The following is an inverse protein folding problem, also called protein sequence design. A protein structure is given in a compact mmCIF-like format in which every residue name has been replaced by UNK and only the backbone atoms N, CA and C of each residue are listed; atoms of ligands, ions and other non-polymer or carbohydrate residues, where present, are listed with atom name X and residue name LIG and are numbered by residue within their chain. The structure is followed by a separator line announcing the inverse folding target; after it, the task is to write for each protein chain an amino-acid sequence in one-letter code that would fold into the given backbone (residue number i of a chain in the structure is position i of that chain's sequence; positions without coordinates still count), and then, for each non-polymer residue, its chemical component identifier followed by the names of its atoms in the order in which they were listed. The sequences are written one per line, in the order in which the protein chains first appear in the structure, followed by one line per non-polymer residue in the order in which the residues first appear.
data_IF_410565231118
#
_entry.id   IF_410565231118
#
_cell.length_a   1.000
_cell.length_b   1.000
_cell.length_c   1.000
_cell.angle_alpha   90.00
_cell.angle_beta   90.00
_cell.angle_gamma   90.00
#
_symmetry.space_group_name_H-M   'P 1'
#
loop_
_entity.id
_entity.type
_entity.pdbx_description
1 polymer ?
#
# COMPACT_ATOMS: atom_id res chain seq x y z
N UNK A 1 -6.47 12.65 -13.43
CA UNK A 1 -6.11 12.77 -12.08
C UNK A 1 -5.71 14.07 -12.62
N UNK A 2 -5.18 14.92 -11.61
CA UNK A 2 -4.71 16.38 -11.38
C UNK A 2 -3.56 16.40 -11.37
N UNK A 3 -2.61 15.55 -11.04
CA UNK A 3 -1.20 15.50 -10.74
C UNK A 3 -0.78 15.11 -12.20
N UNK A 4 0.71 15.79 -12.45
CA UNK A 4 1.22 15.04 -13.69
C UNK A 4 2.11 13.63 -13.72
N UNK A 5 1.73 12.71 -14.63
CA UNK A 5 2.32 11.73 -15.12
C UNK A 5 4.14 11.75 -13.82
N UNK A 6 4.89 12.70 -14.72
CA UNK A 6 5.97 13.13 -14.53
C UNK A 6 6.18 13.89 -12.58
N UNK A 7 5.64 14.08 -12.10
CA UNK A 7 5.66 14.58 -10.78
C UNK A 7 5.55 13.44 -10.13
N UNK A 8 4.57 12.45 -10.40
CA UNK A 8 4.79 11.05 -9.61
C UNK A 8 5.77 10.27 -9.55
N UNK A 9 6.66 10.20 -10.91
CA UNK A 9 8.01 9.55 -11.00
C UNK A 9 8.44 10.48 -10.31
N UNK A 10 8.84 11.61 -9.94
CA UNK A 10 9.57 12.53 -9.41
C UNK A 10 9.16 11.86 -7.48
N UNK A 11 8.48 11.81 -7.21
CA UNK A 11 7.93 11.19 -6.29
C UNK A 11 8.47 10.05 -5.70
N UNK A 12 7.86 9.02 -6.37
CA UNK A 12 8.14 7.60 -6.01
C UNK A 12 9.99 7.70 -6.07
N UNK A 13 10.55 8.23 -6.91
CA UNK A 13 11.81 8.26 -7.32
C UNK A 13 12.78 9.03 -6.16
N UNK A 14 12.16 10.31 -5.00
CA UNK A 14 12.78 10.38 -4.14
C UNK A 14 12.65 9.82 -2.95
N UNK A 15 11.14 9.10 -3.21
CA UNK A 15 10.89 8.44 -1.82
C UNK A 15 11.68 7.24 -1.59
N UNK A 16 11.90 6.38 -3.15
CA UNK A 16 12.97 5.19 -3.08
C UNK A 16 13.96 5.52 -2.80
N UNK A 17 14.80 6.56 -2.58
CA UNK A 17 15.94 7.40 -2.41
C UNK A 17 17.00 6.99 -3.81
N UNK A 18 16.50 7.37 -4.87
CA UNK A 18 17.49 7.48 -5.98
C UNK A 18 17.20 6.22 -7.31
N UNK A 19 16.84 5.09 -6.65
CA UNK A 19 16.99 3.97 -7.14
C UNK A 19 15.72 3.42 -7.94
N UNK A 20 15.49 3.52 -8.65
CA UNK A 20 14.30 2.91 -9.68
C UNK A 20 14.45 2.89 -10.91
N UNK A 21 13.19 2.17 -11.71
CA UNK A 21 12.70 2.10 -12.88
C UNK A 21 11.53 2.81 -13.36
N UNK A 22 12.16 4.33 -13.55
CA UNK A 22 11.13 5.20 -13.80
C UNK A 22 10.36 5.22 -15.09
N UNK A 23 10.86 4.21 -16.15
CA UNK A 23 9.65 3.61 -17.22
C UNK A 23 8.73 3.01 -16.54
N UNK A 24 8.97 2.19 -16.08
CA UNK A 24 7.49 1.46 -15.70
C UNK A 24 6.90 2.02 -14.68
N UNK A 25 7.65 2.97 -13.77
CA UNK A 25 6.45 3.87 -12.86
C UNK A 25 5.66 5.06 -13.70
N UNK A 26 6.46 5.38 -15.01
CA UNK A 26 5.78 6.15 -15.34
C UNK A 26 4.54 5.86 -16.47
N UNK A 27 4.63 4.43 -17.05
CA UNK A 27 3.83 3.13 -17.76
C UNK A 27 2.54 3.39 -16.38
N UNK A 28 3.14 2.91 -15.59
CA UNK A 28 1.73 2.63 -14.47
C UNK A 28 1.12 3.71 -14.44
N UNK A 29 2.01 4.76 -14.07
CA UNK A 29 1.15 6.42 -13.72
C UNK A 29 0.03 6.74 -14.60
N UNK A 30 0.73 6.19 -16.12
CA UNK A 30 -0.55 6.55 -17.13
C UNK A 30 -1.69 6.10 -17.12
N UNK A 31 -1.53 4.51 -16.61
CA UNK A 31 -2.89 3.79 -16.83
C UNK A 31 -3.49 3.55 -15.64
N UNK A 32 -3.55 3.44 -13.97
CA UNK A 32 -3.58 3.78 -12.67
C UNK A 32 -5.39 4.39 -12.76
N UNK A 33 -5.40 5.73 -13.52
CA UNK A 33 -6.24 6.09 -13.19
C UNK A 33 -7.34 5.61 -14.22
N UNK A 34 -7.66 4.68 -15.08
CA UNK A 34 -8.73 4.64 -15.82
C UNK A 34 -9.28 2.80 -14.97
N UNK A 35 -8.11 2.18 -14.54
CA UNK A 35 -8.38 0.96 -13.71
C UNK A 35 -9.28 1.98 -12.40
N UNK A 36 -9.24 3.29 -11.84
CA UNK A 36 -9.16 3.36 -10.43
C UNK A 36 -11.12 3.53 -11.38
N UNK A 37 -10.97 4.50 -12.26
CA UNK A 37 -12.62 4.57 -13.03
C UNK A 37 -13.37 3.64 -13.18
N UNK A 38 -13.06 2.44 -13.60
CA UNK A 38 -13.47 0.96 -13.91
C UNK A 38 -13.72 0.61 -12.43
N UNK A 39 -13.15 0.66 -10.82
CA UNK A 39 -13.28 0.34 -10.13
C UNK A 39 -14.69 1.15 -9.77
N UNK A 40 -14.94 2.67 -9.39
CA UNK A 40 -16.10 2.98 -9.24
C UNK A 40 -17.22 2.35 -9.80
N UNK A 41 -17.27 2.19 -11.65
CA UNK A 41 -18.08 1.57 -11.97
C UNK A 41 -18.41 0.41 -12.21
N UNK A 42 -17.89 -0.44 -11.32
CA UNK A 42 -18.38 -1.69 -10.68
C UNK A 42 -19.03 -1.81 -9.40
N UNK A 43 -19.34 -0.57 -9.04
CA UNK A 43 -19.43 -0.04 -7.60
C UNK A 43 -18.74 0.01 -6.91
N UNK A 44 -17.62 0.52 -6.17
CA UNK A 44 -16.60 0.93 -5.42
C UNK A 44 -16.65 2.53 -4.81
N UNK A 45 -17.93 2.36 -3.67
CA UNK A 45 -18.06 3.97 -3.53
C UNK A 45 -16.44 4.69 -2.93
N UNK A 46 -16.44 5.82 -3.50
CA UNK A 46 -15.57 7.31 -3.65
C UNK A 46 -15.96 8.36 -2.87
N UNK A 47 -15.32 8.38 -2.16
CA UNK A 47 -15.80 10.15 -1.57
C UNK A 47 -15.59 10.81 -2.35
N UNK A 48 -16.22 11.89 -1.94
CA UNK A 48 -16.34 13.03 -2.97
C UNK A 48 -16.94 14.40 -2.50
N UNK A 49 -16.28 15.26 -2.90
CA UNK A 49 -16.05 17.03 -2.13
C UNK A 49 -17.37 17.33 -2.96
N UNK A 50 -17.77 18.15 -2.53
CA UNK A 50 -18.97 19.45 -2.78
C UNK A 50 -18.69 20.71 -3.59
N UNK A 51 -19.36 21.37 -4.05
CA UNK A 51 -18.32 22.78 -4.18
C UNK A 51 -18.20 23.70 -3.10
N UNK A 52 -18.89 23.78 -2.14
CA UNK A 52 -18.71 24.00 -1.12
C UNK A 52 -17.43 23.03 -0.36
N UNK A 53 -16.67 22.49 -0.60
CA UNK A 53 -15.35 21.90 0.04
C UNK A 53 -15.93 20.84 1.26
N UNK A 54 -16.91 20.59 1.06
CA UNK A 54 -17.65 19.09 2.03
C UNK A 54 -17.53 18.15 1.60
N UNK A 55 -16.62 17.01 2.46
CA UNK A 55 -16.64 15.54 2.19
C UNK A 55 -17.85 14.90 2.30
N UNK A 56 -17.91 13.92 1.36
CA UNK A 56 -19.23 12.96 1.20
C UNK A 56 -18.70 11.91 1.57
N UNK A 57 -18.66 10.89 2.07
CA UNK A 57 -18.54 9.28 2.03
C UNK A 57 -18.98 8.83 1.04
N UNK A 58 -18.73 7.92 0.50
CA UNK A 58 -18.91 6.84 -0.64
C UNK A 58 -20.19 6.41 -1.53
N UNK A 59 -21.17 6.40 0.10
CA UNK A 59 -22.73 6.33 -0.62
C UNK A 59 -23.28 7.61 -0.94
N UNK A 60 -23.35 8.30 -0.16
CA UNK A 60 -23.51 10.19 -0.21
C UNK A 60 -23.10 10.90 -1.52
N UNK A 61 -22.23 10.31 -1.53
CA UNK A 61 -21.17 11.02 -2.74
C UNK A 61 -21.92 10.68 -4.33
N UNK A 62 -22.84 9.30 -4.09
CA UNK A 62 -22.93 8.79 -5.83
C UNK A 62 -23.61 10.34 -6.22
N UNK A 63 -24.63 10.98 -5.75
CA UNK A 63 -25.53 11.85 -6.23
C UNK A 63 -24.86 12.88 -7.20
N UNK A 64 -23.49 13.26 -6.87
CA UNK A 64 -22.32 14.30 -7.48
C UNK A 64 -21.43 13.59 -8.88
N UNK A 65 -22.13 12.72 -8.94
CA UNK A 65 -21.64 11.89 -10.58
C UNK A 65 -20.16 10.90 -10.29
N UNK A 66 -19.69 10.92 -11.22
CA UNK A 66 -18.42 9.72 -11.00
C UNK A 66 -17.73 10.46 -10.68
N UNK A 67 -16.58 10.11 -10.65
CA UNK A 67 -15.01 10.97 -10.85
C UNK A 67 -14.48 10.43 -12.49
N UNK A 68 -14.51 9.38 -13.28
CA UNK A 68 -14.61 9.68 -14.73
C UNK A 68 -15.88 11.41 -15.48
N UNK A 69 -16.84 10.91 -14.80
CA UNK A 69 -17.56 12.90 -15.30
C UNK A 69 -17.06 13.86 -14.52
N UNK A 70 -15.85 13.97 -13.66
CA UNK A 70 -15.59 15.12 -13.41
C UNK A 70 -16.13 15.73 -11.87
N UNK A 71 -16.50 14.70 -11.34
CA UNK A 71 -16.63 14.53 -10.13
C UNK A 71 -15.30 14.68 -8.83
N UNK A 72 -15.06 15.68 -7.57
CA UNK A 72 -14.04 16.01 -7.51
C UNK A 72 -13.79 14.70 -6.10
N UNK A 73 -12.96 14.12 -6.05
CA UNK A 73 -12.09 13.42 -4.83
C UNK A 73 -11.80 13.70 -3.71
N UNK A 74 -12.62 13.18 -2.77
CA UNK A 74 -11.64 13.20 -1.52
C UNK A 74 -10.12 12.75 -0.97
N UNK A 75 -9.36 13.91 -0.64
CA UNK A 75 -8.08 13.41 -0.60
C UNK A 75 -7.12 13.26 0.49
N UNK A 76 -6.67 12.47 1.17
CA UNK A 76 -5.57 12.24 2.43
C UNK A 76 -4.69 13.35 2.16
N UNK A 77 -4.03 12.69 0.80
CA UNK A 77 -2.87 13.27 0.64
C UNK A 77 -2.56 13.59 -1.12
N UNK A 78 -1.80 14.23 -1.46
CA UNK A 78 -1.60 14.43 -2.76
C UNK A 78 -1.71 13.32 -3.87
N UNK A 79 -1.35 11.95 -3.67
CA UNK A 79 -1.60 11.01 -4.04
C UNK A 79 -2.81 9.71 -3.87
N UNK A 80 -3.14 9.78 -3.02
CA UNK A 80 -4.41 9.11 -2.33
C UNK A 80 -6.07 9.63 -2.50
N UNK A 81 -6.88 9.00 -2.47
CA UNK A 81 -8.25 9.51 -2.66
C UNK A 81 -9.02 8.17 -1.68
N UNK A 82 -9.88 8.81 -0.67
CA UNK A 82 -11.14 8.27 -0.04
C UNK A 82 -11.97 7.32 -0.36
N UNK A 83 -12.12 5.73 0.16
CA UNK A 83 -12.88 4.99 -0.36
C UNK A 83 -13.49 4.53 0.76
N UNK A 84 -15.03 3.85 0.32
CA UNK A 84 -15.39 2.78 1.56
C UNK A 84 -15.14 1.63 0.92
N UNK A 85 -14.46 1.12 1.24
CA UNK A 85 -13.13 -0.36 0.42
C UNK A 85 -13.56 -1.48 1.31
N UNK A 86 -14.62 -1.86 1.85
CA UNK A 86 -14.77 -3.16 3.05
C UNK A 86 -15.26 -4.09 1.49
N UNK A 87 -15.86 -3.56 0.61
CA UNK A 87 -16.01 -4.96 -0.53
C UNK A 87 -14.87 -4.48 -1.41
N UNK A 88 -13.73 -4.36 -1.58
CA UNK A 88 -13.05 -3.86 -2.31
C UNK A 88 -12.68 -4.99 -3.22
N UNK A 89 -12.27 -6.04 -2.76
CA UNK A 89 -11.52 -7.38 -3.04
C UNK A 89 -12.62 -7.94 -3.85
N UNK A 90 -13.98 -7.82 -3.16
CA UNK A 90 -15.08 -8.62 -3.70
C UNK A 90 -15.60 -7.50 -5.25
N UNK A 91 -15.36 -6.50 -5.21
CA UNK A 91 -15.90 -5.75 -6.83
C UNK A 91 -14.91 -6.39 -7.57
N UNK A 92 -13.66 -6.27 -7.44
CA UNK A 92 -12.61 -6.60 -7.81
C UNK A 92 -12.62 -8.06 -8.94
N UNK A 93 -12.73 -8.81 -7.85
CA UNK A 93 -12.55 -10.36 -7.62
C UNK A 93 -13.89 -10.67 -9.03
N UNK A 94 -15.30 -10.33 -8.68
CA UNK A 94 -16.56 -10.13 -9.56
C UNK A 94 -16.12 -9.87 -10.99
N UNK A 95 -15.39 -8.54 -11.41
CA UNK A 95 -15.26 -8.53 -12.43
C UNK A 95 -14.58 -9.49 -13.07
N UNK A 96 -13.27 -10.01 -12.50
CA UNK A 96 -12.40 -10.86 -13.17
C UNK A 96 -12.90 -12.09 -13.42
N UNK A 97 -13.95 -12.69 -12.58
CA UNK A 97 -14.79 -13.71 -12.57
C UNK A 97 -16.08 -13.61 -14.10
N UNK A 98 -16.62 -12.63 -13.78
CA UNK A 98 -17.50 -12.26 -15.02
C UNK A 98 -16.81 -12.27 -16.32
N UNK A 99 -15.43 -11.99 -16.42
CA UNK A 99 -14.30 -11.64 -17.30
C UNK A 99 -14.00 -12.99 -18.16
N UNK A 100 -13.36 -13.70 -16.56
CA UNK A 100 -12.80 -14.99 -16.98
C UNK A 100 -13.68 -16.14 -17.42
N UNK A 101 -14.74 -16.21 -16.74
CA UNK A 101 -15.79 -17.44 -16.49
C UNK A 101 -15.46 -18.49 -15.39
N UNK A 102 -16.36 -18.90 -14.74
CA UNK A 102 -15.78 -19.68 -13.23
C UNK A 102 -15.13 -20.94 -14.03
N UNK A 103 -15.23 -21.61 -14.59
CA UNK A 103 -14.67 -22.86 -15.05
C UNK A 103 -12.87 -22.54 -15.33
N UNK A 104 -12.78 -21.17 -15.60
CA UNK A 104 -11.23 -20.88 -16.10
C UNK A 104 -10.69 -20.69 -14.80
N UNK A 105 -11.34 -20.58 -13.61
CA UNK A 105 -10.67 -19.80 -12.28
C UNK A 105 -10.45 -21.67 -11.52
N UNK A 106 -9.48 -21.59 -10.77
CA UNK A 106 -8.67 -22.55 -10.24
C UNK A 106 -8.39 -22.23 -8.71
N UNK A 107 -9.43 -22.28 -7.87
CA UNK A 107 -9.03 -21.98 -6.56
C UNK A 107 -8.79 -23.23 -5.64
N UNK A 108 -8.30 -23.03 -4.55
CA UNK A 108 -7.51 -24.25 -3.43
C UNK A 108 -6.65 -25.02 -4.16
N UNK A 109 -6.05 -23.99 -5.24
CA UNK A 109 -4.42 -25.01 -5.63
C UNK A 109 -3.86 -24.42 -5.45
N UNK A 110 -2.48 -24.41 -4.87
CA UNK A 110 -1.57 -23.92 -4.48
C UNK A 110 -0.20 -24.44 -5.77
N UNK A 111 0.45 -23.51 -6.11
CA UNK A 111 1.31 -23.76 -7.28
C UNK A 111 2.81 -23.65 -6.72
N UNK A 112 3.62 -24.61 -6.78
CA UNK A 112 4.77 -24.76 -6.49
C UNK A 112 5.90 -24.42 -7.07
N UNK A 113 5.85 -24.77 -8.53
CA UNK A 113 7.24 -24.84 -9.24
C UNK A 113 6.79 -24.49 -10.69
N UNK A 114 7.43 -24.08 -11.57
CA UNK A 114 7.64 -23.23 -12.74
C UNK A 114 8.08 -24.31 -13.51
N UNK A 115 7.66 -24.58 -14.42
CA UNK A 115 8.23 -25.60 -15.89
C UNK A 115 8.82 -25.20 -16.93
N UNK A 116 10.12 -24.62 -17.59
CA UNK A 116 10.16 -24.57 -18.45
C UNK A 116 10.72 -25.33 -20.11
N UNK A 117 10.46 -25.02 -20.68
CA UNK A 117 10.35 -26.08 -22.09
C UNK A 117 11.91 -26.91 -22.49
N UNK A 118 11.36 -28.15 -22.50
CA UNK A 118 12.26 -29.15 -22.49
C UNK A 118 13.74 -28.73 -23.42
N UNK A 119 13.59 -28.37 -24.67
CA UNK A 119 14.03 -28.14 -25.65
C UNK A 119 14.97 -26.83 -25.64
N UNK A 120 14.00 -25.73 -24.46
CA UNK A 120 14.91 -24.39 -24.43
C UNK A 120 14.81 -23.86 -22.84
N UNK A 121 15.63 -23.90 -22.20
CA UNK A 121 15.65 -23.72 -20.84
C UNK A 121 15.23 -22.18 -20.31
N UNK A 122 15.39 -21.51 -21.25
CA UNK A 122 15.48 -20.03 -21.07
C UNK A 122 13.87 -19.69 -21.16
N UNK A 123 13.00 -20.29 -21.52
CA UNK A 123 11.51 -20.42 -22.08
C UNK A 123 10.54 -20.90 -21.20
N UNK A 124 9.55 -20.99 -20.68
CA UNK A 124 8.30 -21.10 -19.83
C UNK A 124 7.29 -21.94 -20.59
N UNK A 125 7.18 -23.16 -19.94
CA UNK A 125 6.47 -24.22 -20.88
C UNK A 125 4.93 -24.65 -19.40
N UNK A 126 4.85 -24.12 -18.38
CA UNK A 126 4.11 -24.52 -17.23
C UNK A 126 4.08 -24.22 -15.70
N UNK A 127 3.45 -24.77 -15.25
CA UNK A 127 3.92 -25.14 -13.55
C UNK A 127 3.17 -26.65 -12.70
N UNK A 128 3.41 -26.59 -11.77
CA UNK A 128 2.85 -27.57 -10.66
C UNK A 128 2.78 -27.21 -9.64
N UNK A 129 1.12 -27.51 -9.19
CA UNK A 129 0.76 -27.45 -7.92
C UNK A 129 -0.06 -28.77 -8.01
N UNK A 130 -1.08 -28.35 -6.02
CA UNK A 130 -1.54 -29.61 -6.09
C UNK A 130 -2.91 -28.91 -5.22
N UNK A 131 -4.17 -29.49 -4.85
CA UNK A 131 -4.99 -29.04 -4.32
C UNK A 131 -4.88 -29.14 -2.40
N UNK A 132 -5.39 -28.07 -2.38
CA UNK A 132 -5.52 -27.98 -0.51
C UNK A 132 -6.81 -28.88 -0.07
N UNK A 133 -7.71 -29.09 -0.87
CA UNK A 133 -9.05 -29.73 -0.52
C UNK A 133 -9.28 -31.46 -0.66
N UNK A 134 -8.46 -32.33 -2.09
CA UNK A 134 -8.47 -33.35 -2.55
C UNK A 134 -6.72 -33.92 -2.86
N UNK A 135 -6.65 -35.13 -2.72
CA UNK A 135 -5.29 -35.42 -3.27
C UNK A 135 -5.11 -35.68 -4.50
N UNK A 136 -4.81 -34.27 -5.25
CA UNK A 136 -4.81 -33.86 -6.88
C UNK A 136 -3.37 -33.11 -7.22
N UNK A 137 -2.82 -33.61 -7.94
CA UNK A 137 -1.69 -32.82 -8.41
C UNK A 137 -2.13 -32.33 -9.98
N UNK A 138 -1.66 -30.85 -9.97
CA UNK A 138 -2.06 -30.29 -11.50
C UNK A 138 -0.98 -29.60 -12.02
N UNK A 139 -0.78 -30.17 -13.56
CA UNK A 139 0.53 -29.89 -14.21
C UNK A 139 -0.28 -29.10 -15.29
N UNK A 140 0.14 -27.78 -15.14
CA UNK A 140 -0.61 -27.07 -16.06
C UNK A 140 0.37 -26.68 -17.00
N UNK A 141 0.17 -26.58 -18.17
CA UNK A 141 0.93 -26.50 -19.68
C UNK A 141 0.28 -25.20 -20.21
N UNK A 142 1.17 -24.26 -20.64
CA UNK A 142 1.27 -22.61 -20.84
C UNK A 142 1.80 -22.60 -22.01
N UNK A 143 1.57 -21.25 -22.63
CA UNK A 143 2.36 -20.99 -23.56
C UNK A 143 3.66 -19.15 -23.23
N UNK A 144 2.31 -18.66 -21.65
CA UNK A 144 2.73 -17.42 -21.48
C UNK A 144 2.16 -17.50 -19.70
N UNK A 145 2.79 -17.06 -18.70
CA UNK A 145 2.28 -16.98 -17.84
C UNK A 145 2.68 -15.60 -17.03
N UNK A 146 1.87 -15.03 -16.09
CA UNK A 146 2.00 -14.42 -14.80
C UNK A 146 1.95 -14.93 -13.53
N UNK A 147 3.25 -14.25 -12.55
CA UNK A 147 3.11 -15.03 -11.63
C UNK A 147 2.70 -13.60 -10.83
N UNK A 148 1.62 -13.86 -9.99
CA UNK A 148 0.94 -12.48 -9.45
C UNK A 148 0.78 -13.18 -7.63
N UNK A 149 1.67 -13.90 -7.28
CA UNK A 149 1.37 -14.04 -5.97
C UNK A 149 1.85 -13.51 -4.67
N UNK A 150 1.92 -11.94 -4.94
CA UNK A 150 2.06 -11.18 -4.01
C UNK A 150 3.51 -11.30 -3.41
N UNK A 151 3.90 -10.33 -2.14
CA UNK A 151 5.43 -10.79 -1.91
C UNK A 151 5.60 -11.23 -0.64
N UNK A 152 6.37 -11.13 0.32
CA UNK A 152 7.08 -12.42 1.48
C UNK A 152 7.06 -11.36 2.82
N UNK A 153 6.36 -12.62 3.62
CA UNK A 153 6.37 -11.88 4.95
C UNK A 153 6.76 -13.10 6.19
N UNK A 154 7.09 -13.23 7.54
CA UNK A 154 7.39 -13.97 8.52
C UNK A 154 8.48 -14.38 7.49
N UNK A 155 9.16 -13.78 6.74
CA UNK A 155 10.56 -13.56 6.99
C UNK A 155 11.46 -13.23 7.77
N UNK A 156 11.33 -12.51 8.64
CA UNK A 156 11.95 -12.20 9.69
C UNK A 156 11.19 -12.31 11.26
N UNK A 157 11.84 -12.46 12.44
CA UNK A 157 11.10 -12.50 13.49
C UNK A 157 10.19 -11.38 13.89
N UNK A 158 8.66 -11.19 14.07
CA UNK A 158 7.72 -10.40 14.70
C UNK A 158 8.61 -9.79 15.74
N UNK A 159 7.52 -8.75 16.43
CA UNK A 159 7.83 -8.39 17.44
C UNK A 159 6.74 -8.91 18.56
N UNK A 160 6.08 -9.48 18.19
CA UNK A 160 5.18 -10.71 19.00
C UNK A 160 5.02 -11.93 18.37
N UNK A 161 5.29 -12.79 19.28
CA UNK A 161 6.19 -14.12 18.63
C UNK A 161 5.23 -15.63 19.14
N UNK A 162 3.69 -15.49 19.96
CA UNK A 162 2.90 -16.23 20.80
C UNK A 162 1.64 -15.86 19.30
N UNK A 163 0.60 -16.07 19.55
CA UNK A 163 -0.37 -15.45 18.89
C UNK A 163 -0.16 -14.48 18.42
N UNK A 164 0.18 -13.33 18.23
CA UNK A 164 0.50 -12.03 17.75
C UNK A 164 1.40 -11.98 16.79
N UNK A 165 2.04 -14.01 16.28
CA UNK A 165 2.77 -13.69 14.82
C UNK A 165 1.92 -14.05 13.85
N UNK A 166 0.70 -13.97 13.97
CA UNK A 166 -0.55 -14.06 13.18
C UNK A 166 -0.55 -12.44 12.60
N UNK A 167 -0.01 -11.83 13.59
CA UNK A 167 -0.66 -9.83 13.25
C UNK A 167 0.40 -9.14 12.37
N UNK A 168 1.08 -9.60 11.27
CA UNK A 168 2.00 -9.03 10.12
C UNK A 168 1.29 -7.52 9.18
N UNK A 169 2.05 -6.46 9.36
CA UNK A 169 1.11 -5.47 9.04
C UNK A 169 1.01 -6.10 7.20
N UNK A 170 1.62 -6.80 6.70
CA UNK A 170 1.37 -7.26 5.50
C UNK A 170 1.09 -9.10 5.48
N UNK A 171 0.28 -9.05 4.75
CA UNK A 171 -0.53 -10.12 4.59
C UNK A 171 0.09 -11.60 4.94
N UNK A 172 -0.56 -11.98 6.02
CA UNK A 172 0.49 -12.75 6.46
C UNK A 172 0.77 -14.38 5.59
N UNK A 173 -0.49 -14.93 4.72
CA UNK A 173 -0.43 -15.75 3.86
C UNK A 173 0.94 -15.35 2.55
N UNK A 174 1.46 -14.01 2.65
CA UNK A 174 2.73 -13.77 1.23
C UNK A 174 3.72 -14.71 1.88
N UNK A 175 4.14 -15.56 1.16
CA UNK A 175 5.31 -16.68 1.34
C UNK A 175 6.33 -16.11 0.51
N UNK A 176 6.64 -15.67 -0.23
CA UNK A 176 7.09 -15.31 -1.36
C UNK A 176 7.40 -16.25 -2.64
N UNK A 177 6.22 -16.59 -2.72
CA UNK A 177 6.32 -17.73 -3.93
C UNK A 177 6.40 -16.66 -5.32
N UNK A 178 6.57 -15.53 -5.24
CA UNK A 178 6.31 -15.06 -6.43
C UNK A 178 7.94 -14.89 -7.05
N UNK A 179 8.79 -14.83 -6.12
CA UNK A 179 10.14 -14.65 -6.23
C UNK A 179 11.19 -16.01 -6.30
N UNK A 180 10.45 -16.88 -5.60
CA UNK A 180 11.55 -18.49 -5.67
C UNK A 180 10.89 -18.75 -6.65
N UNK A 181 10.04 -18.40 -7.11
CA UNK A 181 9.25 -19.97 -8.57
C UNK A 181 9.68 -18.80 -9.89
N UNK A 182 10.13 -17.62 -9.87
CA UNK A 182 10.35 -17.17 -11.06
C UNK A 182 12.02 -17.07 -10.95
N UNK A 183 12.77 -17.21 -9.75
CA UNK A 183 13.97 -17.11 -10.04
C UNK A 183 14.45 -18.65 -10.22
N UNK A 184 13.57 -19.55 -9.72
CA UNK A 184 14.04 -20.79 -9.84
C UNK A 184 13.80 -21.39 -11.49
N UNK A 185 13.16 -20.50 -12.27
CA UNK A 185 12.67 -20.57 -13.51
C UNK A 185 13.49 -19.90 -14.45
N UNK A 186 14.86 -19.14 -13.77
CA UNK A 186 15.93 -18.24 -14.64
C UNK A 186 15.87 -17.13 -14.58
N UNK A 187 14.66 -16.50 -13.89
CA UNK A 187 14.19 -14.76 -14.52
C UNK A 187 15.31 -14.19 -13.59
N UNK A 188 15.38 -13.22 -14.03
CA UNK A 188 16.12 -12.02 -13.02
C UNK A 188 15.72 -11.13 -11.93
N UNK A 189 16.40 -11.35 -11.05
CA UNK A 189 15.49 -10.46 -9.82
C UNK A 189 16.37 -9.45 -9.56
N UNK A 190 15.83 -8.22 -9.08
CA UNK A 190 15.84 -6.58 -9.00
C UNK A 190 15.88 -6.09 -7.65
N UNK A 191 16.48 -5.36 -7.44
CA UNK A 191 16.35 -4.52 -5.60
C UNK A 191 15.95 -5.40 -4.65
N UNK A 192 16.72 -6.91 -4.75
CA UNK A 192 16.15 -8.14 -3.82
C UNK A 192 16.65 -7.50 -2.48
N UNK A 193 17.63 -6.33 -2.33
CA UNK A 193 17.90 -5.69 -1.14
C UNK A 193 16.92 -4.56 -0.07
N UNK A 194 16.07 -3.87 -1.52
CA UNK A 194 15.61 -3.33 -0.67
C UNK A 194 13.84 -4.08 -0.02
N UNK A 195 13.62 -3.23 1.57
CA UNK A 195 12.63 -3.79 2.42
C UNK A 195 11.84 -2.86 2.64
N UNK A 196 10.75 -2.60 3.44
CA UNK A 196 9.83 -1.72 3.61
C UNK A 196 9.47 -2.47 5.15
N UNK A 197 9.82 -1.94 5.81
CA UNK A 197 9.64 -1.17 7.33
C UNK A 197 8.41 -0.59 7.89
N UNK A 198 7.33 -0.94 7.99
CA UNK A 198 6.64 0.14 7.81
C UNK A 198 6.19 0.97 9.70
N UNK A 199 6.73 1.87 9.57
CA UNK A 199 5.82 2.61 11.09
C UNK A 199 4.22 2.79 11.15
N UNK A 200 3.76 2.11 12.44
CA UNK A 200 2.26 1.95 12.26
C UNK A 200 1.72 2.01 13.78
N UNK A 201 1.02 2.22 14.23
CA UNK A 201 0.65 1.90 15.64
C UNK A 201 0.87 0.67 16.38
N UNK A 202 1.30 0.54 17.46
CA UNK A 202 1.75 -0.62 18.38
C UNK A 202 1.48 -1.43 18.09
N UNK A 203 1.46 -2.81 18.06
CA UNK A 203 1.57 -4.17 17.88
C UNK A 203 0.16 -4.45 16.86
N UNK A 204 -0.95 -3.56 16.73
CA UNK A 204 -1.89 -3.98 15.72
C UNK A 204 -1.45 -3.75 14.28
N UNK A 205 -0.73 -2.59 14.06
CA UNK A 205 -0.01 -1.94 12.77
C UNK A 205 -1.30 -1.15 11.74
N UNK A 206 -2.45 -1.04 12.75
CA UNK A 206 -3.08 0.50 12.28
C UNK A 206 -2.64 1.22 11.52
N UNK A 207 -3.27 1.83 10.41
CA UNK A 207 -2.77 2.77 9.39
C UNK A 207 -2.52 4.02 10.31
N UNK A 208 -1.49 4.62 9.79
CA UNK A 208 -1.63 6.41 10.30
C UNK A 208 -1.14 7.22 9.30
N UNK A 209 -1.40 6.82 7.66
CA UNK A 209 -1.50 7.70 6.84
C UNK A 209 -3.06 8.82 6.80
N UNK A 210 -4.17 8.42 7.29
CA UNK A 210 -5.18 9.25 7.49
C UNK A 210 -4.43 10.61 8.44
N UNK A 211 -4.20 10.16 9.79
CA UNK A 211 -3.94 10.64 11.12
C UNK A 211 -2.52 11.50 10.57
N UNK A 212 -2.19 11.20 10.15
CA UNK A 212 -1.05 12.09 9.81
C UNK A 212 -1.62 13.44 8.47
N UNK A 213 -2.19 12.84 7.62
CA UNK A 213 -2.42 13.63 5.89
C UNK A 213 -3.79 13.84 6.16
N UNK A 214 -4.76 14.08 6.85
CA UNK A 214 -6.50 13.70 6.54
C UNK A 214 -6.46 14.73 7.98
N UNK A 215 -5.89 13.67 9.53
CA UNK A 215 -6.38 14.36 11.17
C UNK A 215 -4.65 15.35 11.46
N UNK A 216 -3.65 15.62 10.49
CA UNK A 216 -3.27 16.45 11.19
C UNK A 216 -2.16 15.95 12.51
N UNK A 217 -1.98 14.73 12.69
CA UNK A 217 -1.63 14.67 13.89
C UNK A 217 0.07 14.04 13.93
N UNK A 218 0.49 14.93 14.93
CA UNK A 218 1.80 14.36 14.83
C UNK A 218 2.47 13.45 15.73
N UNK A 219 3.89 12.82 15.75
CA UNK A 219 4.41 12.04 16.86
C UNK A 219 5.13 13.13 17.81
N UNK A 220 5.39 12.43 18.80
CA UNK A 220 5.83 13.35 19.87
C UNK A 220 6.74 11.71 20.46
N UNK A 221 7.63 12.11 21.11
CA UNK A 221 8.61 11.97 21.95
C UNK A 221 8.30 10.94 23.08
N UNK A 222 8.57 10.34 24.38
CA UNK A 222 8.26 10.52 25.55
C UNK A 222 8.56 11.75 26.53
N UNK A 223 9.15 12.88 26.26
CA UNK A 223 9.57 14.30 26.64
C UNK A 223 8.40 14.91 26.40
N UNK A 224 7.11 14.09 25.29
CA UNK A 224 6.14 15.33 24.57
C UNK A 224 6.58 16.11 23.66
N UNK A 225 7.56 15.86 23.24
CA UNK A 225 8.51 16.69 21.73
C UNK A 225 8.19 16.30 20.20
N UNK A 226 7.50 17.21 19.87
CA UNK A 226 7.46 16.87 18.11
C UNK A 226 8.72 16.54 17.33
N UNK A 227 9.32 15.81 17.98
CA UNK A 227 10.84 15.28 17.30
C UNK A 227 11.08 15.47 15.99
N UNK A 228 10.66 14.80 14.88
CA UNK A 228 10.06 15.21 13.94
C UNK A 228 10.65 16.54 13.22
N UNK A 229 10.13 17.61 13.64
CA UNK A 229 9.95 19.21 13.24
C UNK A 229 11.41 19.97 14.17
N UNK A 230 12.14 18.95 14.92
CA UNK A 230 13.04 19.23 16.13
C UNK A 230 14.58 19.83 14.77
N UNK A 231 15.17 20.46 15.48
CA UNK A 231 16.41 20.64 14.83
C UNK A 231 17.72 19.68 14.61
N UNK A 232 17.40 18.97 15.64
CA UNK A 232 17.90 17.53 15.45
C UNK A 232 18.16 16.75 14.27
N UNK A 233 16.56 16.50 14.25
CA UNK A 233 15.89 16.13 13.52
C UNK A 233 16.47 16.47 11.86
N UNK A 234 16.09 17.54 11.68
CA UNK A 234 16.80 18.76 10.40
C UNK A 234 18.23 18.27 10.00
N UNK A 235 19.32 18.90 11.03
CA UNK A 235 20.41 18.11 11.21
C UNK A 235 21.28 16.91 10.64
N UNK A 236 20.07 15.64 11.51
CA UNK A 236 20.11 14.71 11.11
C UNK A 236 19.66 14.23 9.56
N UNK A 237 18.55 14.72 9.20
CA UNK A 237 17.95 14.42 7.90
C UNK A 237 19.30 14.96 6.48
N UNK A 238 19.68 15.83 6.84
CA UNK A 238 20.83 16.78 5.96
C UNK A 238 21.99 16.28 5.56
N UNK A 239 22.43 14.93 6.68
CA UNK A 239 23.21 14.38 5.60
C UNK A 239 22.97 13.30 4.75
N UNK A 240 21.71 12.79 4.35
CA UNK A 240 21.03 12.69 3.03
C UNK A 240 20.50 12.93 2.22
N UNK A 241 21.25 14.69 1.94
CA UNK A 241 21.07 15.48 0.42
C UNK A 241 21.30 14.04 -0.06
N UNK A 242 20.48 14.82 -1.54
CA UNK A 242 19.25 15.59 -1.87
C UNK A 242 17.26 14.91 -0.77
N UNK A 243 17.29 14.11 -0.87
CA UNK A 243 16.67 13.41 -0.59
C UNK A 243 16.17 13.80 0.99
N UNK A 244 16.76 13.53 1.80
CA UNK A 244 16.21 14.16 3.15
C UNK A 244 16.30 15.55 2.98
N UNK A 245 16.71 16.37 2.29
CA UNK A 245 15.87 17.82 3.01
C UNK A 245 15.04 18.19 1.68
N UNK A 246 14.43 17.34 0.71
CA UNK A 246 13.36 17.10 -0.14
C UNK A 246 12.07 17.87 0.64
N UNK A 247 11.15 18.57 0.00
CA UNK A 247 9.48 19.01 0.86
C UNK A 247 8.99 18.08 1.42
N UNK A 248 8.68 16.38 1.05
CA UNK A 248 8.56 15.39 1.89
C UNK A 248 10.18 14.38 2.00
N UNK A 249 10.44 14.36 3.03
CA UNK A 249 11.87 13.33 3.83
C UNK A 249 11.25 12.13 3.25
N UNK A 250 11.87 11.41 2.10
CA UNK A 250 11.69 9.79 2.03
C UNK A 250 10.80 8.99 3.53
N UNK A 251 10.14 8.04 3.17
CA UNK A 251 9.68 6.92 4.25
C UNK A 251 10.84 6.63 5.16
N UNK A 252 11.81 5.99 4.20
CA UNK A 252 13.13 5.22 5.02
C UNK A 252 13.54 6.06 6.18
N UNK A 253 13.76 7.56 5.78
CA UNK A 253 13.86 8.24 6.63
C UNK A 253 13.47 9.34 7.60
N UNK A 254 11.75 9.06 7.39
CA UNK A 254 11.40 9.28 8.64
C UNK A 254 11.26 8.54 9.37
N UNK A 255 11.40 6.93 8.73
CA UNK A 255 11.32 6.40 9.74
C UNK A 255 12.98 5.91 10.97
N UNK A 256 13.67 6.20 10.34
CA UNK A 256 15.42 6.57 10.55
C UNK A 256 15.21 7.82 12.03
N UNK A 257 14.61 8.50 11.76
CA UNK A 257 14.80 9.67 12.37
C UNK A 257 13.77 9.01 13.94
N UNK A 258 12.65 8.33 13.54
CA UNK A 258 12.07 7.30 14.78
C UNK A 258 13.48 6.64 15.78
N UNK A 259 14.24 5.77 15.02
CA UNK A 259 14.86 4.70 15.35
C UNK A 259 16.03 5.71 15.80
N UNK A 260 16.49 6.90 15.54
CA UNK A 260 17.40 7.58 16.20
C UNK A 260 16.71 8.29 17.73
N UNK A 261 15.77 8.52 17.69
CA UNK A 261 14.98 9.03 19.33
C UNK A 261 14.70 7.66 20.23
N UNK A 262 14.41 6.67 19.53
CA UNK A 262 14.54 5.26 20.19
C UNK A 262 15.80 4.70 20.58
N UNK A 263 16.93 5.11 19.78
CA UNK A 263 18.24 4.34 20.04
C UNK A 263 19.04 5.79 21.12
N UNK A 264 18.37 6.83 21.18
CA UNK A 264 18.91 7.89 22.50
C UNK A 264 18.17 7.40 23.70
N UNK A 265 17.16 6.34 23.97
CA UNK A 265 16.14 6.32 24.98
C UNK A 265 15.10 7.27 25.55
N UNK A 266 14.97 7.54 24.06
CA UNK A 266 13.61 8.63 23.81
C UNK A 266 12.69 8.21 23.31
N UNK A 267 12.27 6.96 23.44
CA UNK A 267 10.84 5.97 23.24
C UNK A 267 10.00 6.24 24.77
N UNK A 268 9.04 5.83 24.60
CA UNK A 268 7.98 5.08 23.12
C UNK A 268 7.66 6.51 21.91
N UNK A 269 7.80 6.17 20.99
CA UNK A 269 6.94 7.01 19.93
C UNK A 269 5.72 7.40 20.09
N UNK A 270 4.86 8.02 20.30
CA UNK A 270 3.30 8.04 20.28
C UNK A 270 2.51 8.76 19.36
N UNK A 271 1.68 8.46 19.11
CA UNK A 271 1.02 9.40 17.61
C UNK A 271 0.12 10.43 18.61
N UNK A 272 -0.13 11.25 18.64
CA UNK A 272 -0.85 12.04 19.70
C UNK A 272 -2.47 12.57 18.74
N UNK A 273 -3.05 11.55 18.99
CA UNK A 273 -4.53 11.60 18.66
C UNK A 273 -5.33 12.27 19.05
N UNK A 274 -5.34 12.46 20.38
CA UNK A 274 -6.36 13.38 20.94
C UNK A 274 -6.07 14.63 20.79
N UNK A 275 -5.32 15.58 21.08
CA UNK A 275 -4.63 16.84 20.31
C UNK A 275 -5.42 16.57 18.81
N UNK A 276 -5.05 15.83 17.97
CA UNK A 276 -5.29 15.81 17.03
C UNK A 276 -7.27 15.81 16.44
N UNK A 277 -7.46 15.32 17.26
CA UNK A 277 -9.24 14.95 17.29
C UNK A 277 -9.90 16.16 18.00
N UNK A 278 -9.37 16.82 19.07
CA UNK A 278 -9.81 18.37 19.56
C UNK A 278 -9.70 18.90 19.24
N UNK A 279 -8.17 19.46 17.84
CA UNK A 279 -8.26 20.69 17.14
C UNK A 279 -9.24 20.83 16.32
N UNK A 280 -9.50 19.39 15.26
CA UNK A 280 -10.82 19.30 14.13
C UNK A 280 -11.76 19.53 15.30
N UNK A 281 -12.17 19.26 15.99
CA UNK A 281 -13.34 19.78 16.85
C UNK A 281 -13.48 21.18 16.96
N UNK A 282 -12.66 21.84 16.98
CA UNK A 282 -12.57 23.33 16.88
C UNK A 282 -13.64 23.98 15.12
N UNK A 283 -13.69 23.22 14.39
CA UNK A 283 -14.02 23.36 12.99
C UNK A 283 -15.38 22.50 13.21
N UNK A 284 -15.23 21.39 13.50
CA UNK A 284 -16.57 20.33 13.10
C UNK A 284 -17.49 20.52 13.90
N UNK A 285 -18.60 20.14 13.36
CA UNK A 285 -20.14 19.81 14.61
C UNK A 285 -20.31 18.60 15.12
N UNK A 286 -20.88 18.44 16.07
CA UNK A 286 -20.92 17.05 16.78
C UNK A 286 -21.23 15.83 15.98
N UNK A 287 -22.19 16.25 15.13
CA UNK A 287 -22.61 15.10 14.43
C UNK A 287 -21.40 14.91 13.14
N UNK A 288 -20.47 16.06 12.74
CA UNK A 288 -19.21 15.10 12.04
C UNK A 288 -18.28 14.89 12.77
N UNK A 289 -17.97 14.95 14.12
CA UNK A 289 -16.87 14.46 14.64
C UNK A 289 -17.48 12.91 14.65
N UNK A 290 -18.92 12.38 15.08
CA UNK A 290 -19.44 11.36 15.75
C UNK A 290 -19.47 10.50 14.31
N UNK A 291 -19.09 11.14 12.96
CA UNK A 291 -19.31 10.58 11.63
C UNK A 291 -17.28 10.40 11.44
N UNK A 292 -16.79 10.34 11.88
CA UNK A 292 -15.13 10.37 12.03
C UNK A 292 -14.56 9.02 12.99
N UNK A 293 -15.65 8.52 13.84
CA UNK A 293 -15.56 7.48 14.67
C UNK A 293 -15.94 6.04 14.08
N UNK A 294 -17.06 6.06 12.76
CA UNK A 294 -18.22 5.52 12.37
C UNK A 294 -17.44 4.72 10.82
#
# INVERSE_FOLDING_TARGET
GDNTVDDYVRMVRNDLMGIVREDLIFDLGRHVDDSVHLFEEWGLPMWKKTDDNKNLDGHKGKKLGTLKDGATPVRTGKWQIMINGESYKRIVAEAAKLALGDENILERVFIVELINDANNPNQIAGAIGFSVRENKVYVIKAKTMMVACGGAVNIYQPRSVGEGKGRAWYPVWNAGSTYTMALRAGAELSMMENRFTPARFKDGYGPVGAWFLLFKAHLENALGENFAASDAAKAELANYAPYGTGAVPPTCLRNHLMLFEMKAGRGPIIMDTVGALAKLGETMSKKELKHLES
#
